data_IF_273891075489
#
_entry.id   IF_273891075489
#
_cell.length_a   1.000
_cell.length_b   1.000
_cell.length_c   1.000
_cell.angle_alpha   90.00
_cell.angle_beta   90.00
_cell.angle_gamma   90.00
#
_symmetry.space_group_name_H-M   'P 1'
#
loop_
_entity.id
_entity.type
_entity.pdbx_description
1 polymer ?
#
# COMPACT_ATOMS: atom_id res chain seq x y z
N UNK A 1 26.42 -22.00 -15.12
CA UNK A 1 26.26 -20.62 -13.79
C UNK A 1 25.08 -20.39 -14.09
N UNK A 2 24.51 -19.56 -15.15
CA UNK A 2 23.62 -18.64 -15.17
C UNK A 2 22.29 -19.07 -14.78
N UNK A 3 22.14 -20.20 -14.99
CA UNK A 3 20.55 -20.73 -14.04
C UNK A 3 20.85 -21.22 -12.73
N UNK A 4 21.87 -21.39 -12.27
CA UNK A 4 22.20 -21.58 -11.05
C UNK A 4 21.81 -20.02 -10.33
N UNK A 5 22.76 -19.40 -10.55
CA UNK A 5 22.69 -17.55 -10.35
C UNK A 5 21.40 -17.46 -10.35
N UNK A 6 20.41 -17.76 -11.55
CA UNK A 6 18.91 -17.28 -11.25
C UNK A 6 17.90 -17.96 -10.46
N UNK A 7 18.30 -19.47 -10.21
CA UNK A 7 17.32 -19.86 -9.00
C UNK A 7 17.69 -19.06 -7.95
N UNK A 8 18.99 -18.87 -7.37
CA UNK A 8 19.37 -18.38 -6.12
C UNK A 8 18.40 -17.20 -6.00
N UNK A 9 18.72 -16.09 -6.61
CA UNK A 9 18.29 -14.94 -6.81
C UNK A 9 16.53 -15.02 -7.07
N UNK A 10 16.06 -15.75 -7.74
CA UNK A 10 14.67 -16.03 -7.66
C UNK A 10 13.97 -16.85 -6.22
N UNK A 11 14.73 -17.31 -5.57
CA UNK A 11 14.60 -17.89 -3.84
C UNK A 11 14.51 -16.61 -3.30
N UNK A 12 15.51 -16.36 -2.98
CA UNK A 12 15.87 -14.75 -2.51
C UNK A 12 14.93 -14.05 -2.89
N UNK A 13 14.50 -13.30 -3.69
CA UNK A 13 13.56 -12.35 -3.78
C UNK A 13 12.08 -12.82 -3.72
N UNK A 14 11.53 -13.96 -4.04
CA UNK A 14 10.30 -14.66 -3.56
C UNK A 14 10.27 -14.61 -1.64
N UNK A 15 11.45 -14.98 -0.87
CA UNK A 15 11.51 -14.96 0.63
C UNK A 15 11.59 -13.84 0.63
N UNK A 16 12.02 -12.98 0.27
CA UNK A 16 11.83 -11.46 0.60
C UNK A 16 10.57 -10.67 0.41
N UNK A 17 9.92 -10.95 -0.82
CA UNK A 17 8.75 -10.10 -0.50
C UNK A 17 7.85 -11.16 0.29
N UNK A 18 7.87 -12.41 0.89
CA UNK A 18 6.98 -13.05 1.03
C UNK A 18 7.62 -12.10 2.71
N UNK A 19 8.54 -12.33 3.48
CA UNK A 19 9.03 -12.54 4.31
C UNK A 19 8.31 -11.35 4.99
N UNK A 20 8.53 -10.02 4.35
CA UNK A 20 8.95 -8.68 4.35
C UNK A 20 9.48 -8.14 5.75
N UNK A 21 11.11 -8.78 5.92
CA UNK A 21 11.45 -8.89 7.40
C UNK A 21 12.55 -7.67 7.41
N UNK A 22 12.82 -6.72 6.36
CA UNK A 22 13.81 -5.98 6.21
C UNK A 22 12.71 -4.58 6.34
N UNK A 23 11.57 -4.26 6.20
CA UNK A 23 10.66 -3.43 6.16
C UNK A 23 10.44 -3.18 7.33
N UNK A 24 10.49 -1.86 7.67
CA UNK A 24 10.40 -1.61 9.46
C UNK A 24 8.77 -0.64 9.18
N UNK A 25 8.22 0.23 10.38
CA UNK A 25 7.40 0.73 10.36
C UNK A 25 7.21 2.09 9.56
N UNK A 26 8.34 2.86 9.56
CA UNK A 26 8.51 3.78 8.88
C UNK A 26 8.58 3.26 7.53
N UNK A 27 9.30 2.81 7.12
CA UNK A 27 9.03 2.25 5.44
C UNK A 27 7.86 1.78 5.22
N UNK A 28 6.95 1.01 6.06
CA UNK A 28 5.62 0.32 5.88
C UNK A 28 4.87 1.47 5.71
N UNK A 29 4.91 2.69 6.41
CA UNK A 29 3.63 3.98 6.47
C UNK A 29 3.73 4.66 5.16
N UNK A 30 5.39 4.95 4.94
CA UNK A 30 5.91 5.86 3.43
C UNK A 30 5.32 4.88 2.43
N UNK A 31 5.52 3.48 2.37
CA UNK A 31 5.01 2.91 1.18
C UNK A 31 3.13 2.79 1.33
N UNK A 32 2.65 3.38 2.17
CA UNK A 32 1.22 2.98 2.41
C UNK A 32 0.74 4.08 1.77
N UNK A 33 0.59 5.60 2.54
CA UNK A 33 0.49 6.12 2.06
C UNK A 33 0.32 6.56 0.72
N UNK A 34 0.81 6.11 -0.68
CA UNK A 34 0.88 6.07 -1.73
C UNK A 34 -0.35 5.12 -2.45
N UNK A 35 -0.31 3.58 -1.54
CA UNK A 35 -1.16 3.02 -2.29
C UNK A 35 -2.48 3.40 -1.98
N UNK A 36 -2.70 4.06 -0.47
CA UNK A 36 -3.96 4.83 0.13
C UNK A 36 -4.37 5.67 -0.88
N UNK A 37 -3.51 6.48 -1.61
CA UNK A 37 -3.65 7.34 -2.48
C UNK A 37 -4.22 6.53 -4.40
N UNK A 38 -3.41 5.62 -4.23
CA UNK A 38 -4.32 5.07 -5.52
C UNK A 38 -5.54 4.59 -5.24
N UNK A 39 -5.61 3.85 -4.22
CA UNK A 39 -7.63 3.73 -3.98
C UNK A 39 -8.50 4.86 -3.89
N UNK A 40 -8.20 6.03 -3.51
CA UNK A 40 -8.51 7.31 -3.17
C UNK A 40 -9.02 7.67 -4.61
N UNK A 41 -8.08 8.04 -5.87
CA UNK A 41 -7.95 8.69 -6.85
C UNK A 41 -8.77 7.27 -7.46
N UNK A 42 -8.35 6.19 -7.57
CA UNK A 42 -9.63 4.97 -8.27
C UNK A 42 -11.20 5.58 -8.11
N UNK A 43 -11.48 5.28 -6.85
CA UNK A 43 -12.88 5.43 -6.00
C UNK A 43 -13.34 6.72 -6.54
N UNK A 44 -12.67 7.96 -6.51
CA UNK A 44 -12.81 9.55 -7.16
C UNK A 44 -13.27 9.37 -8.66
N UNK A 45 -12.75 8.53 -9.55
CA UNK A 45 -12.65 8.84 -11.08
C UNK A 45 -13.67 7.69 -11.38
N UNK A 46 -13.75 6.24 -10.50
CA UNK A 46 -14.47 5.18 -11.15
C UNK A 46 -16.12 5.72 -11.76
N UNK A 47 -16.65 5.08 -12.54
CA UNK A 47 -17.92 5.33 -13.21
C UNK A 47 -18.86 4.27 -12.50
N UNK A 48 -19.52 5.21 -11.38
CA UNK A 48 -20.39 3.82 -10.51
C UNK A 48 -21.74 4.80 -10.54
N UNK A 49 -22.53 3.63 -11.12
CA UNK A 49 -24.06 4.42 -11.01
C UNK A 49 -24.76 3.41 -10.21
N UNK A 50 -24.87 1.95 -9.32
CA UNK A 50 -25.19 1.67 -8.86
C UNK A 50 -25.05 2.50 -6.63
N UNK A 51 -25.79 3.22 -6.40
CA UNK A 51 -25.51 4.07 -5.28
C UNK A 51 -24.85 3.24 -3.91
N UNK A 52 -25.15 1.70 -3.70
CA UNK A 52 -24.19 1.15 -2.85
C UNK A 52 -22.73 1.44 -2.95
N UNK A 53 -22.55 1.12 -4.05
CA UNK A 53 -21.20 0.91 -4.76
C UNK A 53 -20.80 2.45 -4.66
N UNK A 54 -21.70 3.20 -4.59
CA UNK A 54 -20.90 4.96 -4.84
C UNK A 54 -20.90 5.29 -2.99
N UNK A 55 -21.98 4.35 -2.31
CA UNK A 55 -21.48 4.74 -0.88
C UNK A 55 -20.36 3.96 -0.49
N UNK A 56 -19.97 2.76 -0.89
CA UNK A 56 -18.99 1.81 -0.36
C UNK A 56 -17.35 2.66 -1.33
N UNK A 57 -17.24 3.56 -2.29
CA UNK A 57 -16.07 4.11 -2.68
C UNK A 57 -16.28 5.20 -1.65
N UNK A 58 -16.88 5.79 -1.38
CA UNK A 58 -16.52 7.17 -0.74
C UNK A 58 -16.44 7.08 0.61
N UNK A 59 -16.91 5.83 1.69
CA UNK A 59 -16.20 5.37 2.79
C UNK A 59 -14.76 4.92 2.36
N UNK A 60 -14.62 4.27 1.16
CA UNK A 60 -13.16 3.89 1.37
C UNK A 60 -12.40 5.63 1.10
N UNK A 61 -12.70 6.43 0.73
CA UNK A 61 -12.49 7.40 0.06
C UNK A 61 -12.05 8.05 1.58
N UNK A 62 -12.70 7.93 2.44
CA UNK A 62 -12.96 8.70 3.87
C UNK A 62 -11.87 8.33 4.82
N UNK A 63 -11.91 6.63 4.83
CA UNK A 63 -11.05 6.08 5.58
C UNK A 63 -9.21 6.28 5.22
N UNK A 64 -9.24 6.02 3.57
CA UNK A 64 -7.79 6.00 3.30
C UNK A 64 -7.43 7.40 3.56
N UNK A 65 -7.73 8.65 3.53
CA UNK A 65 -7.78 9.73 3.93
C UNK A 65 -7.45 10.42 5.19
N UNK A 66 -8.45 9.34 6.50
CA UNK A 66 -7.76 9.91 7.75
C UNK A 66 -6.84 8.61 8.24
N UNK A 67 -6.61 7.30 7.29
CA UNK A 67 -5.56 6.58 7.84
C UNK A 67 -4.34 7.10 7.35
N UNK A 68 -4.32 8.00 6.14
CA UNK A 68 -3.08 8.80 5.38
C UNK A 68 -2.68 10.22 6.51
N UNK A 69 -3.70 10.51 7.23
CA UNK A 69 -2.98 11.50 8.30
C UNK A 69 -2.52 10.82 9.52
N UNK A 70 -3.18 9.82 9.96
CA UNK A 70 -2.37 9.11 11.20
C UNK A 70 -1.09 8.60 10.58
N UNK A 71 -1.03 8.06 9.70
CA UNK A 71 0.19 7.91 8.93
C UNK A 71 1.39 8.89 8.97
N UNK A 72 0.93 10.18 8.51
CA UNK A 72 1.65 10.95 8.03
C UNK A 72 1.75 11.59 9.67
N UNK A 73 1.21 11.92 10.35
CA UNK A 73 1.76 12.10 12.07
C UNK A 73 2.59 11.19 12.95
N UNK A 74 2.50 9.71 12.59
CA UNK A 74 2.90 8.21 12.95
C UNK A 74 4.91 8.95 12.44
N UNK A 75 5.26 9.11 11.52
CA UNK A 75 6.19 9.04 10.13
C UNK A 75 6.80 10.62 11.22
N UNK A 76 6.10 11.50 11.42
CA UNK A 76 7.09 12.83 12.05
C UNK A 76 7.10 12.51 13.40
N UNK A 77 6.78 11.60 13.85
CA UNK A 77 6.75 11.43 15.86
C UNK A 77 7.99 10.53 15.85
N UNK A 78 8.55 9.03 14.66
CA UNK A 78 9.35 8.34 14.57
C UNK A 78 10.59 8.81 14.03
N UNK A 79 10.59 10.26 13.15
CA UNK A 79 11.43 9.94 12.62
C UNK A 79 12.60 10.98 13.49
#
# INVERSE_FOLDING_TARGET
MVYGISVVLFAFGLWGVRSQQTVDQVDWMQAMIPHHSIAILTSSRADIEDPRVRQLADDIIEAQKREIGEMQALIEELE
#
